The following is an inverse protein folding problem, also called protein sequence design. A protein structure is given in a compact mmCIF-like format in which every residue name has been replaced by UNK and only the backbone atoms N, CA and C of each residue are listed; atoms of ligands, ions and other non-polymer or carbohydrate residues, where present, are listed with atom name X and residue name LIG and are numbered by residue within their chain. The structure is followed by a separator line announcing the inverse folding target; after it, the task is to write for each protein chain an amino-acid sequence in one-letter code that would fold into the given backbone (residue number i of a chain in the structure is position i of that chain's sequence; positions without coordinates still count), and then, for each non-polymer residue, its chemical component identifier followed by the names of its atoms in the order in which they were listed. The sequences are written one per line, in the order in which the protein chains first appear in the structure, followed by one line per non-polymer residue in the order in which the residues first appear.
data_IF_938793279608
#
_entry.id   IF_938793279608
#
_cell.length_a   1.000
_cell.length_b   1.000
_cell.length_c   1.000
_cell.angle_alpha   90.00
_cell.angle_beta   90.00
_cell.angle_gamma   90.00
#
_symmetry.space_group_name_H-M   'P 1'
#
loop_
_entity.id
_entity.type
_entity.pdbx_description
1 polymer ?
#
# COMPACT_ATOMS: atom_id res chain seq x y z
N UNK A 1 30.81 -11.66 21.31
CA UNK A 1 29.09 -11.67 20.95
C UNK A 1 28.59 -12.97 20.08
N UNK A 2 27.82 -13.44 20.75
CA UNK A 2 27.27 -14.68 20.05
C UNK A 2 26.60 -14.64 19.10
N UNK A 3 27.13 -15.65 18.32
CA UNK A 3 26.48 -16.23 16.69
C UNK A 3 25.87 -17.10 17.33
N UNK A 4 24.02 -16.78 16.87
CA UNK A 4 23.55 -17.54 17.02
C UNK A 4 23.27 -18.53 15.34
N UNK A 5 23.52 -19.56 15.34
CA UNK A 5 23.58 -20.55 13.95
C UNK A 5 22.27 -20.98 14.00
N UNK A 6 20.99 -20.00 13.44
CA UNK A 6 19.78 -21.47 13.49
C UNK A 6 19.01 -22.09 12.06
N UNK A 7 19.47 -23.26 12.57
CA UNK A 7 19.33 -23.86 11.28
C UNK A 7 17.62 -24.13 10.77
N UNK A 8 17.60 -23.64 9.97
CA UNK A 8 16.95 -23.73 8.67
C UNK A 8 16.67 -25.50 8.35
N UNK A 9 15.25 -25.47 9.44
CA UNK A 9 15.05 -27.35 8.93
C UNK A 9 14.25 -27.01 7.29
N UNK A 10 14.58 -27.91 6.51
CA UNK A 10 14.22 -27.67 4.99
C UNK A 10 13.10 -28.89 5.39
N UNK A 11 12.21 -28.56 5.32
CA UNK A 11 11.24 -29.69 4.90
C UNK A 11 10.95 -29.32 3.29
N UNK A 12 11.21 -30.59 2.61
CA UNK A 12 10.98 -30.72 1.17
C UNK A 12 9.57 -31.77 1.64
N UNK A 13 8.85 -30.37 0.50
CA UNK A 13 7.46 -31.39 0.78
C UNK A 13 7.52 -31.06 -1.27
N UNK A 14 7.40 -32.58 -1.77
CA UNK A 14 6.44 -32.67 -2.48
C UNK A 14 5.40 -32.33 -2.79
N UNK A 15 4.96 -31.54 -4.20
CA UNK A 15 4.05 -32.23 -4.79
C UNK A 15 3.90 -32.54 -5.97
N UNK A 16 3.46 -33.96 -6.72
CA UNK A 16 3.24 -34.09 -7.63
C UNK A 16 1.95 -34.36 -7.12
N UNK A 17 1.23 -33.59 -8.38
CA UNK A 17 -0.26 -34.38 -8.97
C UNK A 17 -0.42 -33.99 -10.81
N UNK A 18 -0.32 -35.18 -10.77
CA UNK A 18 -0.73 -36.12 -12.18
C UNK A 18 -1.94 -36.75 -11.23
N UNK A 19 -3.34 -36.16 -12.71
CA UNK A 19 -4.45 -36.66 -13.02
C UNK A 19 -5.25 -37.11 -11.77
N UNK A 20 -6.69 -36.63 -11.52
CA UNK A 20 -7.73 -37.34 -11.98
C UNK A 20 -9.27 -36.66 -11.36
N UNK A 21 -9.68 -35.98 -12.32
CA UNK A 21 -10.96 -35.07 -12.42
C UNK A 21 -12.14 -35.93 -11.90
N UNK A 22 -12.66 -36.12 -11.33
CA UNK A 22 -13.93 -36.47 -10.52
C UNK A 22 -15.28 -35.39 -10.36
N UNK A 23 -16.33 -34.87 -10.97
CA UNK A 23 -16.96 -34.40 -11.28
C UNK A 23 -17.84 -33.69 -10.35
N UNK A 24 -17.83 -33.92 -8.90
CA UNK A 24 -19.31 -33.79 -8.28
C UNK A 24 -18.83 -33.01 -6.96
N UNK A 25 -17.49 -32.35 -6.98
CA UNK A 25 -17.00 -31.58 -5.94
C UNK A 25 -17.16 -30.62 -6.24
N UNK A 26 -17.78 -29.20 -5.68
CA UNK A 26 -17.01 -28.31 -5.97
C UNK A 26 -15.77 -27.29 -4.81
N UNK A 27 -15.13 -28.17 -5.23
CA UNK A 27 -13.39 -27.65 -4.11
C UNK A 27 -13.16 -26.36 -4.87
N UNK A 28 -13.12 -25.28 -3.84
CA UNK A 28 -12.52 -24.60 -4.38
C UNK A 28 -11.11 -24.99 -3.86
N UNK A 29 -9.83 -25.27 -4.75
CA UNK A 29 -8.63 -26.22 -4.63
C UNK A 29 -7.82 -24.77 -4.77
N UNK A 30 -6.64 -24.66 -3.40
CA UNK A 30 -6.15 -23.70 -3.61
C UNK A 30 -5.09 -24.39 -4.67
N UNK A 31 -4.03 -23.45 -5.12
CA UNK A 31 -3.57 -23.37 -5.90
C UNK A 31 -1.65 -22.33 -5.56
N UNK A 32 -0.75 -22.76 -5.87
CA UNK A 32 0.93 -22.82 -5.53
C UNK A 32 1.61 -22.00 -6.84
N UNK A 33 1.98 -21.29 -6.42
CA UNK A 33 3.27 -20.53 -7.17
C UNK A 33 4.18 -20.07 -6.70
N UNK A 34 5.51 -20.29 -6.85
CA UNK A 34 6.78 -19.92 -6.20
C UNK A 34 8.01 -19.44 -7.13
N UNK A 35 8.38 -18.67 -7.05
CA UNK A 35 9.42 -17.59 -7.71
C UNK A 35 10.61 -17.38 -6.44
N UNK A 36 11.71 -17.07 -6.45
CA UNK A 36 12.70 -16.92 -5.75
C UNK A 36 12.44 -16.51 -4.18
N UNK A 37 12.12 -17.30 -3.65
CA UNK A 37 11.85 -17.46 -1.82
C UNK A 37 10.02 -16.83 -1.86
N UNK A 38 9.61 -16.32 -2.66
CA UNK A 38 8.24 -16.05 -2.28
C UNK A 38 7.04 -17.35 -2.88
N UNK A 39 6.22 -17.66 -1.89
CA UNK A 39 5.39 -18.91 -2.60
C UNK A 39 3.90 -17.95 -2.07
N UNK A 40 3.56 -17.78 -3.30
CA UNK A 40 1.63 -17.39 -3.28
C UNK A 40 0.97 -18.93 -3.77
N UNK A 41 0.38 -18.62 -2.54
CA UNK A 41 -0.94 -19.67 -2.34
C UNK A 41 -2.59 -18.98 -2.72
N UNK A 42 -3.43 -19.62 -3.79
CA UNK A 42 -4.10 -18.56 -4.49
C UNK A 42 -5.72 -19.70 -4.75
N UNK A 43 -6.90 -18.84 -4.18
CA UNK A 43 -8.06 -20.04 -4.22
C UNK A 43 -9.05 -18.97 -4.74
N UNK A 44 -10.56 -19.65 -5.37
CA UNK A 44 -11.20 -19.10 -5.91
C UNK A 44 -11.20 -18.77 -7.31
N UNK A 45 -11.33 -17.52 -7.79
CA UNK A 45 -11.58 -16.44 -8.87
C UNK A 45 -10.35 -16.05 -9.22
N UNK A 46 -9.06 -16.62 -8.93
CA UNK A 46 -8.01 -15.88 -8.98
C UNK A 46 -7.12 -16.24 -9.87
N UNK A 47 -6.96 -16.02 -11.12
CA UNK A 47 -6.20 -16.08 -11.98
C UNK A 47 -4.62 -16.32 -11.68
N UNK A 48 -3.70 -17.46 -12.72
CA UNK A 48 -2.27 -17.44 -12.82
C UNK A 48 -1.73 -15.86 -13.17
N UNK A 49 -1.69 -15.02 -13.42
CA UNK A 49 -1.81 -13.73 -13.75
C UNK A 49 -1.82 -12.97 -12.80
N UNK A 50 -2.80 -13.36 -12.06
CA UNK A 50 -3.47 -12.37 -10.85
C UNK A 50 -2.34 -12.78 -9.83
N UNK A 51 -2.18 -14.13 -9.60
CA UNK A 51 -1.26 -14.83 -8.98
C UNK A 51 0.37 -14.02 -8.63
N UNK A 52 0.91 -14.51 -9.84
CA UNK A 52 1.94 -13.90 -10.70
C UNK A 52 2.11 -12.07 -10.66
N UNK A 53 1.34 -11.38 -10.85
CA UNK A 53 1.15 -9.69 -10.61
C UNK A 53 1.13 -9.80 -9.10
N UNK A 54 1.14 -10.11 -8.29
CA UNK A 54 0.57 -10.55 -6.24
C UNK A 54 2.17 -10.78 -6.39
N UNK A 55 2.82 -11.63 -6.44
CA UNK A 55 4.16 -12.13 -6.76
C UNK A 55 4.96 -11.01 -6.81
N UNK A 56 5.06 -10.91 -7.89
CA UNK A 56 5.99 -9.64 -8.34
C UNK A 56 5.94 -7.94 -7.67
N UNK A 57 4.47 -8.06 -7.40
CA UNK A 57 4.26 -6.59 -6.64
C UNK A 57 4.47 -7.02 -4.90
N UNK A 58 4.62 -7.86 -4.60
CA UNK A 58 5.20 -8.42 -3.02
C UNK A 58 6.41 -8.12 -3.31
N UNK A 59 7.33 -8.86 -3.77
CA UNK A 59 8.86 -8.52 -3.82
C UNK A 59 9.31 -7.36 -4.05
N UNK A 60 8.73 -6.84 -5.35
CA UNK A 60 8.87 -5.15 -5.41
C UNK A 60 8.91 -4.48 -4.54
N UNK A 61 8.21 -4.58 -3.77
CA UNK A 61 7.30 -3.35 -2.32
C UNK A 61 7.70 -3.85 -0.93
N UNK A 62 7.79 -5.32 -0.76
CA UNK A 62 8.18 -5.57 0.79
C UNK A 62 9.86 -5.96 0.54
N UNK A 63 10.45 -5.39 1.79
CA UNK A 63 11.49 -5.74 1.76
C UNK A 63 12.03 -7.26 2.43
N UNK A 64 11.32 -8.17 1.25
CA UNK A 64 11.46 -9.59 1.80
C UNK A 64 13.21 -10.43 2.16
N UNK A 65 13.43 -11.10 2.90
CA UNK A 65 14.82 -11.22 3.27
C UNK A 65 14.10 -12.69 3.93
N UNK A 66 14.40 -13.72 3.17
CA UNK A 66 13.98 -15.43 2.53
C UNK A 66 12.59 -15.64 2.57
N UNK A 67 12.18 -17.03 2.93
CA UNK A 67 11.08 -17.45 2.44
C UNK A 67 9.83 -16.40 2.81
N UNK A 68 8.71 -16.45 1.88
CA UNK A 68 7.68 -15.61 2.36
C UNK A 68 6.42 -16.02 1.51
N UNK A 69 5.76 -16.74 2.24
CA UNK A 69 4.03 -17.18 1.75
C UNK A 69 3.07 -15.79 1.69
N UNK A 70 2.48 -15.98 0.80
CA UNK A 70 1.16 -15.10 0.32
C UNK A 70 -0.22 -15.97 -0.38
N UNK A 71 -0.81 -15.40 0.49
CA UNK A 71 -2.01 -15.84 0.09
C UNK A 71 -2.88 -15.07 -0.78
N UNK A 72 -3.87 -15.28 -1.23
CA UNK A 72 -5.02 -14.62 -1.97
C UNK A 72 -5.82 -15.27 -2.13
N UNK A 73 -7.21 -14.80 -1.92
CA UNK A 73 -7.98 -15.62 -2.11
C UNK A 73 -9.53 -13.77 -2.71
N UNK A 74 -10.42 -14.73 -4.00
CA UNK A 74 -11.64 -13.64 -4.14
C UNK A 74 -12.62 -13.82 -3.63
N UNK A 75 -13.15 -12.82 -2.84
CA UNK A 75 -14.46 -13.12 -2.72
C UNK A 75 -15.80 -11.85 -2.97
N UNK A 76 -16.67 -12.25 -3.87
CA UNK A 76 -17.06 -11.30 -4.70
C UNK A 76 -16.31 -10.16 -5.59
N UNK A 77 -16.36 -9.29 -5.25
CA UNK A 77 -15.82 -8.13 -5.76
C UNK A 77 -14.54 -7.82 -4.95
N UNK A 78 -14.28 -8.03 -4.18
CA UNK A 78 -13.12 -7.86 -3.33
C UNK A 78 -11.62 -8.71 -2.99
N UNK A 79 -11.14 -8.60 -2.63
CA UNK A 79 -9.57 -9.27 -3.01
C UNK A 79 -8.88 -9.40 -1.42
N UNK A 80 -8.57 -10.78 -1.08
CA UNK A 80 -7.83 -10.53 0.50
C UNK A 80 -6.58 -10.86 0.45
N UNK A 81 -5.73 -10.54 0.44
CA UNK A 81 -4.15 -10.68 0.48
C UNK A 81 -3.60 -10.38 1.51
N UNK A 82 -2.45 -11.37 2.04
CA UNK A 82 -2.42 -12.41 2.97
C UNK A 82 -0.89 -12.10 2.86
N UNK A 83 0.24 -11.44 3.73
CA UNK A 83 1.55 -11.90 3.60
C UNK A 83 2.03 -12.49 4.91
N UNK A 84 3.02 -13.14 5.13
CA UNK A 84 3.56 -13.65 5.85
C UNK A 84 4.86 -12.64 6.37
N UNK A 85 5.37 -12.61 8.15
CA UNK A 85 6.01 -11.67 8.20
C UNK A 85 6.73 -11.86 9.20
N UNK A 86 7.87 -11.54 9.36
CA UNK A 86 8.68 -11.63 10.38
C UNK A 86 8.90 -11.19 11.82
N UNK A 87 7.47 -10.57 11.98
CA UNK A 87 7.34 -9.50 13.10
C UNK A 87 6.46 -10.11 13.91
N UNK A 88 7.00 -10.49 15.16
CA UNK A 88 5.94 -11.39 16.12
C UNK A 88 4.30 -11.30 16.64
N UNK A 89 4.57 -9.66 16.62
CA UNK A 89 3.50 -9.46 17.20
C UNK A 89 2.94 -7.72 16.52
N UNK A 90 1.90 -6.94 16.97
CA UNK A 90 1.42 -6.26 16.11
C UNK A 90 2.03 -4.84 17.12
N UNK A 91 2.87 -5.18 18.04
CA UNK A 91 3.50 -3.84 18.73
C UNK A 91 4.85 -4.00 17.89
N UNK A 92 5.28 -4.77 17.02
CA UNK A 92 6.91 -4.38 16.36
C UNK A 92 6.66 -3.94 15.07
N UNK A 93 5.43 -3.89 15.12
CA UNK A 93 4.84 -2.84 13.84
C UNK A 93 4.85 -1.25 14.06
N UNK A 94 6.26 -0.45 13.75
CA UNK A 94 5.80 1.00 13.55
C UNK A 94 5.11 1.36 12.76
N UNK A 95 4.70 3.21 13.78
CA UNK A 95 3.81 3.52 12.88
C UNK A 95 3.90 4.08 11.13
N UNK A 96 5.21 3.90 10.81
CA UNK A 96 5.63 4.25 9.11
C UNK A 96 5.11 3.20 8.38
N UNK A 97 5.91 2.08 9.02
CA UNK A 97 5.13 0.81 8.10
C UNK A 97 3.58 0.25 8.47
N UNK A 98 2.97 0.67 9.32
CA UNK A 98 1.32 0.49 8.94
C UNK A 98 0.90 1.78 8.44
N UNK A 99 1.78 2.80 8.28
CA UNK A 99 1.29 3.43 6.96
C UNK A 99 1.63 3.18 5.93
N UNK A 100 3.22 2.75 5.28
CA UNK A 100 3.08 2.16 4.70
C UNK A 100 2.31 0.38 3.88
N UNK A 101 2.23 0.05 4.69
CA UNK A 101 0.63 -0.89 4.43
C UNK A 101 -0.41 -0.45 3.83
N UNK A 102 -0.61 0.22 4.31
CA UNK A 102 -2.44 0.88 3.97
C UNK A 102 -2.33 1.59 2.47
N UNK A 103 -0.98 2.19 2.22
CA UNK A 103 -0.65 2.58 1.02
C UNK A 103 -0.57 1.66 0.21
N UNK A 104 -0.04 0.33 0.47
CA UNK A 104 0.55 -0.76 -0.84
C UNK A 104 -0.43 -1.21 -0.83
N UNK A 105 -1.71 -1.47 -0.01
CA UNK A 105 -2.88 -2.03 0.10
C UNK A 105 -3.94 -1.07 -1.62
N UNK A 106 -3.95 0.02 -1.36
CA UNK A 106 -4.15 0.89 -2.22
C UNK A 106 -3.58 0.44 -4.22
N UNK A 107 -2.11 0.43 -3.50
CA UNK A 107 -1.24 0.50 -4.89
C UNK A 107 -1.84 -0.92 -5.68
N UNK A 108 -1.59 -1.94 -4.56
CA UNK A 108 -2.05 -3.10 -4.96
C UNK A 108 -3.94 -3.13 -5.84
N UNK A 109 -4.84 -2.68 -5.36
CA UNK A 109 -5.29 -2.57 -5.62
C UNK A 109 -6.08 -2.20 -7.18
N UNK A 110 -4.87 -1.00 -7.91
CA UNK A 110 -5.03 -0.58 -8.61
C UNK A 110 -4.55 -1.03 -9.62
N UNK A 111 -2.89 -1.56 -9.35
CA UNK A 111 -2.22 -2.28 -10.02
C UNK A 111 -1.85 -3.50 -10.13
N UNK A 112 -2.65 -4.33 -9.41
CA UNK A 112 -2.74 -6.15 -9.28
C UNK A 112 -3.93 -6.31 -9.66
N UNK A 113 -4.97 -5.63 -9.19
CA UNK A 113 -6.41 -5.71 -9.17
C UNK A 113 -7.25 -5.19 -10.32
N UNK A 114 -6.74 -3.96 -10.53
CA UNK A 114 -7.54 -2.91 -11.73
C UNK A 114 -8.65 -2.17 -10.87
N UNK A 115 -8.16 -1.26 -9.76
CA UNK A 115 -9.15 -0.98 -8.71
C UNK A 115 -9.58 -1.90 -8.05
N UNK A 116 -10.18 -2.98 -8.09
CA UNK A 116 -11.21 -3.80 -7.09
C UNK A 116 -10.38 -3.78 -5.99
N UNK A 117 -11.32 -3.81 -4.78
CA UNK A 117 -10.98 -3.52 -3.12
C UNK A 117 -9.97 -4.62 -2.65
N UNK A 118 -8.94 -3.87 -2.01
CA UNK A 118 -7.90 -5.45 -1.58
C UNK A 118 -7.93 -4.89 -0.11
N UNK A 119 -8.19 -5.60 0.63
CA UNK A 119 -8.04 -6.03 1.85
C UNK A 119 -6.05 -6.67 2.25
N UNK A 120 -5.28 -5.85 2.80
CA UNK A 120 -3.77 -6.28 2.74
C UNK A 120 -3.26 -6.97 4.53
N UNK A 121 -3.08 -7.78 4.15
CA UNK A 121 -3.33 -8.72 6.14
C UNK A 121 -1.58 -8.74 6.18
N UNK A 122 -0.94 -8.85 7.29
CA UNK A 122 0.58 -9.17 7.65
C UNK A 122 -0.13 -10.03 8.77
N UNK A 123 0.55 -11.12 8.68
CA UNK A 123 0.65 -12.56 9.60
C UNK A 123 2.25 -12.61 10.20
N UNK A 124 2.38 -13.12 11.39
CA UNK A 124 3.27 -13.56 12.09
C UNK A 124 3.84 -15.08 11.80
N UNK A 125 4.67 -15.49 12.12
CA UNK A 125 4.59 -16.78 12.05
C UNK A 125 4.11 -18.07 12.54
N UNK A 126 3.02 -17.44 13.40
CA UNK A 126 2.16 -18.49 13.68
C UNK A 126 0.77 -18.89 13.03
N UNK A 127 1.09 -17.76 11.75
CA UNK A 127 -0.49 -17.38 10.79
C UNK A 127 -1.21 -16.77 11.90
N UNK A 128 -0.77 -15.96 12.64
CA UNK A 128 -1.94 -14.86 13.22
C UNK A 128 -1.93 -13.62 12.57
N UNK A 129 -2.96 -12.97 12.65
CA UNK A 129 -3.32 -11.29 11.88
C UNK A 129 -3.04 -10.39 13.10
N UNK A 130 -1.33 -9.91 12.42
CA UNK A 130 -0.93 -9.15 13.49
C UNK A 130 -1.40 -7.49 12.67
N UNK A 131 -1.67 -7.39 11.72
CA UNK A 131 -2.11 -6.27 10.97
C UNK A 131 -3.23 -6.32 9.84
N UNK A 132 -4.14 -5.77 9.47
CA UNK A 132 -4.56 -4.88 8.13
C UNK A 132 -4.73 -3.43 7.90
N UNK A 133 -5.02 -3.74 6.63
CA UNK A 133 -5.43 -2.37 5.77
C UNK A 133 -6.25 -2.83 4.63
N UNK A 134 -7.63 -1.83 4.58
CA UNK A 134 -8.24 -2.04 3.33
C UNK A 134 -7.97 -0.82 2.52
N UNK A 135 -7.42 -1.08 0.70
CA UNK A 135 -7.33 -0.04 0.07
C UNK A 135 -8.66 1.00 0.29
N UNK A 136 -8.01 2.52 0.30
CA UNK A 136 -8.74 3.51 0.15
C UNK A 136 -8.92 4.39 -1.02
N UNK A 137 -6.85 4.20 -2.07
CA UNK A 137 -6.84 5.90 -2.32
C UNK A 137 -6.87 4.56 -3.82
N UNK A 138 -7.22 5.24 -5.11
CA UNK A 138 -6.48 5.45 -6.36
C UNK A 138 -5.28 6.92 -6.09
N UNK A 139 -4.61 6.75 -7.18
CA UNK A 139 -3.21 7.25 -7.51
C UNK A 139 -3.09 7.68 -9.13
N UNK A 140 -2.57 8.68 -9.32
CA UNK A 140 -1.73 9.27 -10.28
C UNK A 140 -0.11 9.54 -9.97
N UNK A 141 0.45 9.45 -10.70
CA UNK A 141 2.49 9.56 -11.03
C UNK A 141 2.40 10.03 -11.92
N UNK A 142 3.96 10.86 -11.66
CA UNK A 142 4.30 11.70 -12.60
C UNK A 142 5.69 12.08 -12.15
N UNK A 143 6.78 12.47 -12.55
CA UNK A 143 7.79 12.34 -11.97
C UNK A 143 8.17 12.31 -10.69
N UNK A 144 7.76 10.81 -9.85
CA UNK A 144 8.25 10.21 -8.66
C UNK A 144 7.65 11.16 -7.92
N UNK A 145 6.38 12.20 -8.16
CA UNK A 145 5.52 12.63 -7.29
C UNK A 145 3.96 11.97 -7.49
N UNK A 146 3.91 11.36 -6.43
CA UNK A 146 2.32 10.79 -6.23
C UNK A 146 1.03 11.14 -5.83
N UNK A 147 0.06 11.53 -6.25
CA UNK A 147 -1.25 12.06 -5.74
C UNK A 147 -2.12 10.70 -5.61
N UNK A 148 -2.39 10.45 -4.54
CA UNK A 148 -3.34 9.33 -3.67
C UNK A 148 -4.63 10.26 -4.03
N UNK A 149 -5.67 9.44 -4.23
CA UNK A 149 -7.26 10.43 -4.11
C UNK A 149 -8.36 9.57 -3.46
N UNK A 150 -9.07 10.43 -2.98
CA UNK A 150 -10.37 9.22 -2.67
C UNK A 150 -11.37 10.57 -2.25
N UNK A 151 -12.92 9.88 -2.83
CA UNK A 151 -13.90 10.42 -2.83
C UNK A 151 -13.66 11.94 -3.44
N UNK A 152 -12.68 12.27 -4.66
CA UNK A 152 -12.21 13.30 -5.25
C UNK A 152 -12.16 12.53 -7.08
N UNK A 153 -12.45 13.74 -7.93
CA UNK A 153 -12.45 12.98 -9.67
C UNK A 153 -10.88 13.51 -9.51
N UNK A 154 -10.38 12.48 -11.06
CA UNK A 154 -9.44 12.19 -11.17
C UNK A 154 -8.67 13.71 -11.82
N UNK A 155 -9.42 14.11 -12.21
CA UNK A 155 -9.27 15.48 -12.69
C UNK A 155 -8.66 16.68 -11.91
N UNK A 156 -9.49 16.43 -10.61
CA UNK A 156 -8.52 17.01 -9.50
C UNK A 156 -7.39 16.55 -8.83
N UNK A 157 -7.01 15.54 -8.41
CA UNK A 157 -6.10 14.83 -8.50
C UNK A 157 -4.95 15.24 -9.58
N UNK A 158 -5.24 15.47 -10.87
CA UNK A 158 -4.45 15.63 -11.51
C UNK A 158 -3.86 17.09 -11.59
N UNK A 159 -4.94 18.15 -11.11
CA UNK A 159 -4.61 19.64 -10.59
C UNK A 159 -3.79 19.71 -9.90
N UNK A 160 -3.76 18.75 -8.91
CA UNK A 160 -2.75 18.60 -7.53
C UNK A 160 -1.16 18.15 -7.88
N UNK A 161 -1.25 17.43 -8.89
CA UNK A 161 -0.10 16.53 -9.61
C UNK A 161 0.57 17.90 -10.52
N UNK A 162 0.14 18.32 -11.35
CA UNK A 162 0.29 19.14 -12.25
C UNK A 162 1.09 20.92 -11.27
N UNK A 163 0.13 20.91 -10.01
CA UNK A 163 0.55 21.81 -9.55
C UNK A 163 1.87 21.12 -8.75
N UNK A 164 2.11 19.82 -7.87
CA UNK A 164 3.35 19.81 -7.51
C UNK A 164 4.25 19.32 -8.31
N UNK A 165 4.14 18.64 -9.76
CA UNK A 165 5.58 18.91 -10.42
C UNK A 165 5.36 20.16 -11.12
N UNK A 166 5.14 21.47 -11.26
CA UNK A 166 5.63 22.73 -11.28
C UNK A 166 6.26 23.31 -9.98
N UNK A 167 5.95 22.80 -9.28
CA UNK A 167 6.86 23.64 -7.99
C UNK A 167 7.82 23.24 -7.29
N UNK A 168 7.75 21.30 -7.47
CA UNK A 168 8.88 20.51 -6.97
C UNK A 168 9.96 20.14 -8.57
N UNK A 169 9.33 19.89 -9.81
CA UNK A 169 10.06 19.24 -10.43
C UNK A 169 9.78 17.65 -10.43
N UNK A 170 10.03 17.60 -9.57
CA UNK A 170 10.47 15.96 -9.41
C UNK A 170 10.36 15.45 -7.86
N UNK A 171 10.13 14.49 -7.59
CA UNK A 171 9.77 13.83 -6.23
C UNK A 171 11.31 12.85 -5.66
N UNK A 172 10.94 12.18 -4.33
CA UNK A 172 10.08 11.58 -4.20
C UNK A 172 9.07 12.33 -3.27
N UNK A 173 7.76 12.32 -3.69
CA UNK A 173 6.83 12.98 -2.92
C UNK A 173 5.31 12.53 -3.49
N UNK A 174 4.89 11.92 -1.37
CA UNK A 174 3.53 11.57 -1.43
C UNK A 174 2.51 12.65 -1.12
N UNK A 175 1.73 13.09 -1.84
CA UNK A 175 0.11 13.84 -1.95
C UNK A 175 -0.79 13.43 -1.36
N UNK A 176 -1.98 13.18 -0.62
CA UNK A 176 -2.96 12.53 -0.69
C UNK A 176 -4.49 13.65 -0.57
N UNK A 177 -5.35 13.65 -1.45
CA UNK A 177 -6.18 14.31 -1.01
C UNK A 177 -7.31 13.51 -0.94
N UNK A 178 -8.71 14.05 -0.01
CA UNK A 178 -9.61 13.19 0.13
C UNK A 178 -10.83 14.79 -0.06
N UNK A 179 -12.14 14.23 -0.34
CA UNK A 179 -13.34 14.73 -0.42
C UNK A 179 -13.30 15.87 -1.23
N UNK A 180 -13.90 16.69 -1.06
CA UNK A 180 -14.75 17.79 -2.53
C UNK A 180 -15.26 19.14 -1.50
N UNK A 181 -15.29 19.31 0.03
CA UNK A 181 -16.00 20.83 0.36
C UNK A 181 -15.67 20.59 1.78
N UNK A 182 -14.81 21.07 2.40
CA UNK A 182 -13.46 21.33 1.70
C UNK A 182 -12.49 20.36 1.45
N UNK A 183 -12.09 20.22 0.42
CA UNK A 183 -10.74 19.66 -0.22
C UNK A 183 -9.55 19.04 1.32
N UNK A 184 -9.44 18.17 1.49
CA UNK A 184 -8.46 17.73 2.58
C UNK A 184 -7.63 17.36 1.48
N UNK A 185 -6.18 18.11 1.63
CA UNK A 185 -5.21 17.86 1.58
C UNK A 185 -3.73 17.76 2.35
N UNK A 186 -3.50 16.26 2.23
CA UNK A 186 -1.98 15.84 3.44
C UNK A 186 -0.82 15.69 2.26
N UNK A 187 0.35 16.56 2.80
CA UNK A 187 1.45 16.91 1.79
C UNK A 187 2.23 15.89 2.92
N UNK A 188 3.34 14.92 2.38
CA UNK A 188 4.08 14.23 3.04
C UNK A 188 5.29 15.08 3.07
N UNK A 189 5.82 14.80 4.59
CA UNK A 189 6.98 15.61 4.93
C UNK A 189 7.96 14.70 5.11
N UNK A 190 9.31 14.74 5.01
CA UNK A 190 10.08 14.55 6.23
C UNK A 190 10.46 14.43 7.36
N UNK A 191 9.62 15.80 7.77
CA UNK A 191 9.67 15.94 9.32
C UNK A 191 8.81 15.69 10.15
N UNK A 192 8.97 15.34 11.26
CA UNK A 192 8.78 14.65 12.36
C UNK A 192 7.81 15.29 13.48
N UNK A 193 7.90 16.95 13.12
CA UNK A 193 7.41 17.30 14.40
C UNK A 193 6.98 19.18 13.80
N UNK A 194 6.31 19.85 14.10
CA UNK A 194 6.08 21.07 14.15
C UNK A 194 6.99 22.26 13.62
N UNK A 195 7.90 21.53 14.95
CA UNK A 195 8.67 22.62 15.25
C UNK A 195 10.02 22.74 14.34
N UNK A 196 9.93 21.57 13.17
CA UNK A 196 10.84 21.23 12.12
C UNK A 196 10.31 22.01 10.48
N UNK A 197 9.22 22.49 10.87
CA UNK A 197 8.52 22.82 9.59
C UNK A 197 9.65 24.42 9.16
N UNK A 198 9.65 25.09 10.38
CA UNK A 198 10.18 26.59 10.30
C UNK A 198 9.90 27.42 9.12
N UNK A 199 10.98 27.40 8.02
CA UNK A 199 11.17 28.82 7.34
C UNK A 199 9.73 27.89 6.10
N UNK A 200 9.38 26.95 5.77
CA UNK A 200 9.03 26.18 4.86
C UNK A 200 7.66 26.51 5.32
N UNK A 201 6.64 26.92 6.72
CA UNK A 201 5.84 27.11 6.79
C UNK A 201 5.15 28.38 6.44
N UNK A 202 5.79 28.80 5.00
CA UNK A 202 5.38 30.58 4.12
C UNK A 202 5.05 29.80 2.89
N UNK A 203 5.71 28.23 2.42
CA UNK A 203 5.79 27.46 0.56
C UNK A 203 3.97 26.71 1.33
N UNK A 204 4.26 26.27 2.65
CA UNK A 204 2.98 25.64 2.83
C UNK A 204 1.42 26.37 2.98
N UNK A 205 1.55 27.65 3.49
CA UNK A 205 0.72 28.35 3.06
C UNK A 205 1.06 28.82 1.54
N UNK A 206 1.90 29.10 1.00
CA UNK A 206 1.10 29.39 -0.74
C UNK A 206 0.46 28.57 -1.08
N UNK A 207 1.21 26.90 -1.06
CA UNK A 207 0.54 25.73 -1.39
C UNK A 207 -0.96 25.88 -0.74
N UNK A 208 -1.46 26.36 -0.13
CA UNK A 208 -2.95 25.85 0.48
C UNK A 208 -3.76 26.96 -0.96
N UNK A 209 -3.33 28.10 -0.69
CA UNK A 209 -3.82 29.16 -1.39
C UNK A 209 -3.95 28.83 -3.00
N UNK A 210 -2.81 28.71 -3.62
CA UNK A 210 -3.01 27.86 -5.02
C UNK A 210 -3.85 27.01 -5.29
N UNK A 211 -3.47 25.91 -4.63
CA UNK A 211 -4.48 25.19 -4.65
C UNK A 211 -5.92 25.12 -4.39
N UNK A 212 -6.23 25.98 -3.51
CA UNK A 212 -7.65 26.23 -3.39
C UNK A 212 -8.05 27.37 -4.25
N UNK A 213 -7.37 27.86 -5.53
CA UNK A 213 -7.60 28.47 -6.58
C UNK A 213 -7.70 27.73 -8.26
N UNK A 214 -7.00 26.51 -7.68
CA UNK A 214 -7.17 25.41 -8.75
C UNK A 214 -8.18 24.65 -8.95
N UNK A 215 -8.20 24.34 -7.70
CA UNK A 215 -9.54 23.21 -7.14
C UNK A 215 -10.75 24.27 -7.40
N UNK A 216 -10.77 25.15 -7.17
CA UNK A 216 -11.98 26.28 -7.40
C UNK A 216 -12.97 26.11 -6.05
N UNK A 217 -12.31 25.98 -4.82
CA UNK A 217 -12.89 25.32 -3.61
C UNK A 217 -12.29 25.94 -2.37
N UNK A 218 -12.69 25.68 -1.15
CA UNK A 218 -12.22 25.97 0.09
C UNK A 218 -10.76 24.25 0.68
N UNK A 219 -9.75 24.58 0.71
CA UNK A 219 -8.82 23.60 1.01
C UNK A 219 -8.39 23.84 2.46
N UNK A 220 -8.43 22.42 3.13
CA UNK A 220 -7.81 22.53 4.14
C UNK A 220 -6.75 21.17 3.64
N UNK A 221 -5.09 22.26 4.00
CA UNK A 221 -3.68 21.36 3.49
C UNK A 221 -3.14 21.08 5.10
N UNK A 222 -2.75 19.69 5.16
CA UNK A 222 -2.06 19.00 6.29
C UNK A 222 -0.53 18.45 6.02
N UNK A 223 0.36 19.25 7.07
CA UNK A 223 1.44 18.60 6.50
C UNK A 223 1.71 17.26 7.52
N UNK A 224 1.94 16.70 7.01
CA UNK A 224 1.93 14.97 7.39
C UNK A 224 3.57 14.52 7.42
N UNK A 225 4.00 13.76 8.81
CA UNK A 225 5.13 12.97 9.19
C UNK A 225 5.38 12.05 8.00
N UNK A 226 6.40 10.88 8.55
CA UNK A 226 6.35 9.94 7.62
C UNK A 226 5.67 8.60 8.08
N UNK A 227 4.87 8.91 9.49
CA UNK A 227 4.23 8.30 9.87
C UNK A 227 2.43 8.67 9.59
N UNK A 228 2.28 9.46 8.47
CA UNK A 228 1.24 9.66 8.22
C UNK A 228 0.39 10.83 9.12
N UNK A 229 1.04 11.03 10.51
CA UNK A 229 0.12 11.58 11.79
C UNK A 229 0.26 13.72 11.19
N UNK A 230 -1.12 14.38 11.37
CA UNK A 230 -0.38 15.78 11.48
C UNK A 230 0.10 16.52 12.03
N UNK A 231 1.08 17.30 11.26
CA UNK A 231 2.15 17.94 12.06
C UNK A 231 1.93 19.81 11.83
N UNK A 232 1.13 19.87 10.80
CA UNK A 232 0.93 21.21 10.70
C UNK A 232 -0.64 21.30 9.81
N UNK A 233 -1.32 22.41 10.07
CA UNK A 233 -2.35 22.62 8.98
C UNK A 233 -2.46 24.12 8.49
N UNK A 234 -3.06 24.25 7.84
CA UNK A 234 -3.40 25.78 6.74
C UNK A 234 -4.24 25.52 6.09
N UNK A 235 -5.05 26.42 6.10
CA UNK A 235 -6.37 26.71 5.27
C UNK A 235 -6.60 27.75 4.48
N UNK A 236 -6.84 27.62 3.22
CA UNK A 236 -7.25 28.90 2.24
C UNK A 236 -8.34 29.73 2.42
#
# INVERSE_FOLDING_TARGET
MRKFIFALLAVTLLVTVAGCENPDTNVSTEKTLTINEVTVHYSGDVSLSQAKAVLNFVRDNFQINGETDVYVSKSGDSYTVTVTTPYESAGDIDKETAFYVKIMASKMSQDVFNGAKVTLKLLNGDEEEIFSAESKYAYIESNGITVWYAGVSEDDAQKVLDYAVSVAGSGPWDIFIDGSNPYTIGAMSSFNSADEIGDAESIYQEMAADLSERLGGNLVLRVLNPSGEEIARFTS
#
